data_IF_030246176414
#
_entry.id   IF_030246176414
#
_cell.length_a   1.000
_cell.length_b   1.000
_cell.length_c   1.000
_cell.angle_alpha   90.00
_cell.angle_beta   90.00
_cell.angle_gamma   90.00
#
_symmetry.space_group_name_H-M   'P 1'
#
loop_
_entity.id
_entity.type
_entity.pdbx_description
1 polymer ?
#
# COMPACT_ATOMS: atom_id res chain seq x y z
N UNK A 1 -11.01 10.44 -1.52
CA UNK A 1 -10.72 9.34 -1.64
C UNK A 1 -11.36 8.15 -0.38
N UNK A 2 -12.33 7.26 -1.11
CA UNK A 2 -12.93 6.79 0.27
C UNK A 2 -11.89 6.61 1.43
N UNK A 3 -12.07 6.86 2.85
CA UNK A 3 -11.68 6.73 4.06
C UNK A 3 -12.22 4.95 4.49
N UNK A 4 -11.39 4.18 5.08
CA UNK A 4 -11.72 2.91 5.20
C UNK A 4 -11.45 2.85 7.08
N UNK A 5 -12.48 2.31 7.85
CA UNK A 5 -12.34 2.15 9.04
C UNK A 5 -12.58 1.08 9.51
N UNK A 6 -11.59 0.58 10.68
CA UNK A 6 -12.11 -0.80 11.29
C UNK A 6 -13.03 -0.59 12.31
N UNK A 7 -13.74 -1.68 12.42
CA UNK A 7 -14.81 -1.62 13.23
C UNK A 7 -14.93 -3.68 13.86
N UNK A 8 -15.76 -3.65 15.32
CA UNK A 8 -16.01 -4.98 15.50
C UNK A 8 -17.38 -4.80 15.52
N UNK A 9 -17.80 -6.46 15.51
CA UNK A 9 -19.12 -6.43 15.65
C UNK A 9 -19.67 -7.30 16.71
N UNK A 10 -20.67 -6.58 17.38
CA UNK A 10 -21.24 -6.86 18.83
C UNK A 10 -22.77 -7.16 18.60
N UNK A 11 -23.03 -7.41 18.80
CA UNK A 11 -25.00 -7.90 19.78
C UNK A 11 -25.89 -7.31 18.51
N UNK A 12 -24.87 -7.12 16.95
CA UNK A 12 -25.73 -6.74 15.56
C UNK A 12 -25.40 -5.45 15.46
N UNK A 13 -24.96 -4.58 16.56
CA UNK A 13 -23.86 -3.39 16.02
C UNK A 13 -22.52 -3.47 15.50
N UNK A 14 -22.20 -2.50 14.47
CA UNK A 14 -20.77 -2.27 14.24
C UNK A 14 -20.28 -0.91 15.08
N UNK A 15 -19.29 -1.57 15.85
CA UNK A 15 -18.56 -0.21 16.60
C UNK A 15 -17.44 -0.44 15.86
N UNK A 16 -17.03 1.19 15.81
CA UNK A 16 -16.12 1.51 14.30
C UNK A 16 -14.80 2.03 16.01
N UNK A 17 -13.93 1.15 15.74
CA UNK A 17 -12.61 1.69 17.06
C UNK A 17 -12.01 2.94 17.11
N UNK A 18 -12.50 3.68 16.04
CA UNK A 18 -12.05 5.19 16.04
C UNK A 18 -13.27 5.83 15.92
N UNK A 19 -13.65 6.80 16.33
CA UNK A 19 -14.64 7.89 16.12
C UNK A 19 -14.57 8.45 14.98
N UNK A 20 -15.67 8.24 14.21
CA UNK A 20 -15.78 8.06 12.79
C UNK A 20 -16.72 10.09 12.54
N UNK A 21 -16.48 10.60 11.77
CA UNK A 21 -17.55 12.13 12.29
C UNK A 21 -18.64 11.43 10.55
N UNK A 22 -19.69 10.97 11.47
CA UNK A 22 -20.75 11.03 10.35
C UNK A 22 -22.38 11.77 11.25
N UNK A 23 -22.59 12.40 10.59
CA UNK A 23 -24.11 13.03 10.66
C UNK A 23 -24.65 11.91 11.00
N UNK A 24 -25.87 12.22 11.84
CA UNK A 24 -26.90 11.65 12.80
C UNK A 24 -27.85 10.90 11.61
N UNK A 25 -28.14 9.81 12.09
CA UNK A 25 -29.33 8.93 10.22
C UNK A 25 -28.60 9.16 9.02
N UNK A 26 -26.83 9.20 8.92
CA UNK A 26 -26.43 9.34 7.38
C UNK A 26 -26.33 7.92 6.72
N UNK A 27 -26.80 8.08 5.79
CA UNK A 27 -26.89 6.46 4.83
C UNK A 27 -25.62 6.10 4.63
N UNK A 28 -24.96 5.31 4.83
CA UNK A 28 -23.65 4.51 4.46
C UNK A 28 -23.74 3.29 3.90
N UNK A 29 -22.90 2.98 2.82
CA UNK A 29 -22.76 1.97 2.22
C UNK A 29 -21.55 1.10 2.92
N UNK A 30 -21.49 -0.24 3.67
CA UNK A 30 -20.44 -1.01 4.45
C UNK A 30 -20.23 -2.09 3.59
N UNK A 31 -19.00 -1.97 3.05
CA UNK A 31 -18.11 -3.53 2.64
C UNK A 31 -17.90 -3.92 4.24
N UNK A 32 -18.18 -5.33 4.29
CA UNK A 32 -17.81 -6.36 4.88
C UNK A 32 -16.54 -6.97 4.60
N UNK A 33 -15.40 -7.35 5.21
CA UNK A 33 -14.02 -7.57 4.80
C UNK A 33 -13.46 -8.87 5.62
N UNK A 34 -13.75 -9.87 5.72
CA UNK A 34 -13.64 -10.69 6.75
C UNK A 34 -11.97 -10.50 7.10
N UNK A 35 -11.48 -10.15 8.33
CA UNK A 35 -10.00 -9.94 8.34
C UNK A 35 -8.91 -11.34 7.72
N UNK A 36 -9.40 -12.49 8.01
CA UNK A 36 -8.88 -13.82 7.62
C UNK A 36 -8.52 -13.71 5.96
N UNK A 37 -9.81 -13.19 5.29
CA UNK A 37 -10.08 -13.35 3.99
C UNK A 37 -9.04 -12.48 3.42
N UNK A 38 -8.98 -11.17 3.93
CA UNK A 38 -7.99 -10.00 3.44
C UNK A 38 -6.50 -10.80 3.77
N UNK A 39 -6.12 -11.20 4.91
CA UNK A 39 -4.99 -11.97 5.15
C UNK A 39 -4.47 -13.07 3.93
N UNK A 40 -5.21 -14.18 3.59
CA UNK A 40 -5.46 -15.07 2.83
C UNK A 40 -5.12 -14.33 1.22
N UNK A 41 -5.50 -13.39 0.99
CA UNK A 41 -5.81 -12.43 -0.34
C UNK A 41 -4.26 -11.57 -0.17
N UNK A 42 -3.75 -11.01 0.65
CA UNK A 42 -2.50 -10.27 0.56
C UNK A 42 -1.14 -11.24 0.89
N UNK A 43 -1.52 -12.50 1.26
CA UNK A 43 -0.32 -13.51 1.39
C UNK A 43 -0.10 -14.26 0.14
N UNK A 44 -1.13 -14.55 -0.50
CA UNK A 44 -0.87 -14.62 -2.17
C UNK A 44 -0.69 -13.81 -2.96
N UNK A 45 -1.14 -12.73 -2.75
CA UNK A 45 -0.39 -11.27 -3.51
C UNK A 45 1.09 -11.60 -3.61
N UNK A 46 1.66 -11.39 -1.78
CA UNK A 46 3.07 -11.49 -1.79
C UNK A 46 4.08 -12.71 -2.24
N UNK A 47 3.15 -13.87 -2.01
CA UNK A 47 3.68 -15.05 -2.87
C UNK A 47 3.52 -14.96 -4.29
N UNK A 48 3.11 -14.39 -4.97
CA UNK A 48 2.92 -14.23 -6.34
C UNK A 48 4.15 -13.44 -6.36
N UNK A 49 4.39 -11.95 -6.01
CA UNK A 49 5.35 -11.45 -6.34
C UNK A 49 6.66 -11.55 -5.88
N UNK A 50 6.79 -12.57 -5.02
CA UNK A 50 7.88 -13.37 -4.77
C UNK A 50 8.61 -14.44 -5.47
N UNK A 51 7.41 -14.89 -6.38
CA UNK A 51 7.82 -15.74 -7.14
C UNK A 51 8.40 -15.13 -8.51
N UNK A 52 7.50 -13.71 -8.81
CA UNK A 52 7.73 -12.73 -10.23
C UNK A 52 9.06 -12.42 -9.94
N UNK A 53 9.81 -11.65 -8.85
CA UNK A 53 10.55 -10.97 -8.17
C UNK A 53 12.24 -12.30 -8.21
N UNK A 54 11.71 -13.50 -7.98
CA UNK A 54 12.76 -14.36 -7.60
C UNK A 54 13.53 -14.77 -9.04
N UNK A 55 13.02 -14.32 -10.16
CA UNK A 55 13.77 -13.92 -11.30
C UNK A 55 14.96 -13.31 -11.73
N UNK A 56 14.51 -12.56 -10.93
CA UNK A 56 15.88 -11.10 -10.84
C UNK A 56 16.78 -11.39 -10.23
N UNK A 57 18.03 -11.73 -10.75
CA UNK A 57 19.13 -11.96 -10.16
C UNK A 57 19.44 -10.53 -8.69
N UNK A 58 19.61 -10.48 -7.69
CA UNK A 58 20.53 -9.61 -7.21
C UNK A 58 21.49 -8.88 -7.43
N UNK A 59 22.58 -9.49 -8.64
CA UNK A 59 23.32 -7.98 -8.90
C UNK A 59 22.42 -7.36 -10.21
N UNK A 60 21.63 -8.28 -10.93
CA UNK A 60 20.62 -6.71 -11.78
C UNK A 60 19.92 -6.07 -10.90
N UNK A 61 19.30 -5.98 -10.02
CA UNK A 61 18.92 -5.17 -9.00
C UNK A 61 19.43 -4.06 -8.68
N UNK A 62 20.94 -4.25 -7.86
CA UNK A 62 21.59 -3.45 -7.16
C UNK A 62 22.49 -2.76 -8.54
N UNK A 63 22.54 -3.01 -9.54
CA UNK A 63 23.32 -2.41 -11.18
C UNK A 63 22.16 -1.51 -11.31
N UNK A 64 21.05 -1.61 -11.16
CA UNK A 64 20.21 -0.90 -11.73
C UNK A 64 19.79 0.15 -10.49
N UNK A 65 19.90 -0.44 -9.47
CA UNK A 65 19.71 1.02 -8.09
C UNK A 65 21.09 1.66 -8.67
N UNK A 66 22.12 1.41 -8.95
CA UNK A 66 23.45 2.17 -8.89
C UNK A 66 23.30 2.81 -10.45
N UNK A 67 22.33 2.67 -11.42
CA UNK A 67 22.51 3.44 -12.51
C UNK A 67 21.25 4.58 -12.23
N UNK A 68 20.65 4.19 -11.30
CA UNK A 68 19.15 5.08 -10.96
C UNK A 68 19.67 5.91 -10.41
N UNK A 69 20.92 6.06 -9.58
CA UNK A 69 21.37 6.76 -8.51
C UNK A 69 22.32 8.10 -9.52
N UNK A 70 22.90 7.30 -9.87
CA UNK A 70 23.94 7.97 -10.84
C UNK A 70 23.66 9.33 -11.98
N UNK A 71 22.01 8.52 -12.51
CA UNK A 71 21.03 9.95 -13.08
C UNK A 71 20.66 10.68 -12.47
N UNK A 72 19.97 10.18 -11.10
CA UNK A 72 19.58 11.42 -10.60
C UNK A 72 20.73 12.27 -9.92
N UNK A 73 21.88 12.28 -9.60
CA UNK A 73 23.31 12.79 -9.40
C UNK A 73 23.35 13.73 -10.11
N UNK A 74 23.81 13.05 -11.78
CA UNK A 74 23.85 13.61 -12.53
C UNK A 74 23.02 15.14 -12.84
N UNK A 75 21.54 14.37 -13.37
CA UNK A 75 20.56 15.46 -13.32
C UNK A 75 20.44 16.64 -11.83
N UNK A 76 20.92 16.69 -10.51
CA UNK A 76 21.43 17.58 -9.64
C UNK A 76 22.62 17.99 -10.05
N UNK A 77 23.60 17.71 -10.68
CA UNK A 77 24.59 18.06 -10.89
C UNK A 77 24.43 19.34 -12.17
N UNK A 78 23.61 18.89 -13.10
CA UNK A 78 23.51 19.76 -14.29
C UNK A 78 23.09 20.96 -13.77
N UNK A 79 21.68 20.42 -13.09
CA UNK A 79 20.78 21.75 -12.28
C UNK A 79 21.41 23.04 -11.69
N UNK A 80 22.76 22.42 -11.14
CA UNK A 80 23.61 23.32 -10.14
C UNK A 80 25.06 24.06 -11.02
N UNK A 81 25.32 23.53 -11.94
CA UNK A 81 25.77 24.40 -13.25
C UNK A 81 24.74 25.67 -13.44
N UNK A 82 25.46 26.80 -13.34
CA UNK A 82 24.92 27.99 -14.05
C UNK A 82 25.78 28.34 -15.48
N UNK A 83 24.74 28.80 -16.10
CA UNK A 83 25.01 29.08 -18.21
C UNK A 83 26.16 30.06 -17.43
#
# INVERSE_FOLDING_TARGET
MPESFRAVFENGVLRPLRPIRLKEKSRVFISVYPESQWRGDFERLLRRMRVRTKAVPQPVIETEVTRARAEVKAKRRGARRPA
#
